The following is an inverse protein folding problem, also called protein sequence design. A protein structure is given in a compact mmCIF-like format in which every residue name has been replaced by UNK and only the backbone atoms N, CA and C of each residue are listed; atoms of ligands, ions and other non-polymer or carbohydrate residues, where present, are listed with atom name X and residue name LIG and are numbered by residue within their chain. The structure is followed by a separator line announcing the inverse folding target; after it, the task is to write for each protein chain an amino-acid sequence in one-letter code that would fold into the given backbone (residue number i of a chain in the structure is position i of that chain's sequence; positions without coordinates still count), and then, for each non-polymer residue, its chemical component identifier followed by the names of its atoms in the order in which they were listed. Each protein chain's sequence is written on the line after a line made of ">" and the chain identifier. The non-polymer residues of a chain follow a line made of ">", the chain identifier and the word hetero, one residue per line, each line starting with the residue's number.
data_IF_670824336808
#
_entry.id   IF_670824336808
#
_cell.length_a   1.000
_cell.length_b   1.000
_cell.length_c   1.000
_cell.angle_alpha   90.00
_cell.angle_beta   90.00
_cell.angle_gamma   90.00
#
_symmetry.space_group_name_H-M   'P 1'
#
loop_
_entity.id
_entity.type
_entity.pdbx_description
1 polymer ?
#
# COMPACT_ATOMS: atom_id res chain seq x y z
N UNK A 1 13.68 29.19 20.18
CA UNK A 1 12.71 29.28 18.83
C UNK A 1 11.57 28.10 18.84
N UNK A 2 10.60 27.94 18.75
CA UNK A 2 9.25 27.19 18.92
C UNK A 2 9.81 26.01 18.47
N UNK A 3 9.83 24.38 18.41
CA UNK A 3 9.93 23.69 17.95
C UNK A 3 8.62 22.76 17.27
N UNK A 4 7.35 23.59 17.03
CA UNK A 4 6.68 23.32 16.13
C UNK A 4 5.69 24.32 15.85
N UNK A 5 5.02 24.52 14.63
CA UNK A 5 3.86 25.29 14.26
C UNK A 5 2.46 24.71 14.45
N UNK A 6 1.33 25.33 14.69
CA UNK A 6 0.40 24.90 15.11
C UNK A 6 -0.58 25.90 13.70
N UNK A 7 -1.04 25.42 12.84
CA UNK A 7 -1.72 26.37 11.74
C UNK A 7 -3.17 26.00 11.68
N UNK A 8 -4.02 26.80 11.96
CA UNK A 8 -5.81 26.28 11.41
C UNK A 8 -5.68 25.98 10.06
N UNK A 9 -5.48 26.77 8.94
CA UNK A 9 -5.65 26.67 7.77
C UNK A 9 -4.59 27.75 7.17
N UNK A 10 -3.56 26.66 6.37
CA UNK A 10 -2.57 27.14 5.33
C UNK A 10 -3.20 26.43 3.85
N UNK A 11 -2.73 27.64 2.93
CA UNK A 11 -2.96 27.34 1.42
C UNK A 11 -1.72 27.28 0.90
N UNK A 12 -1.36 26.82 -0.32
CA UNK A 12 -0.14 27.57 -1.58
C UNK A 12 0.91 27.82 -0.33
N UNK A 13 1.53 26.56 0.04
CA UNK A 13 2.73 26.68 1.16
C UNK A 13 3.77 25.60 0.46
N UNK A 14 4.84 26.24 0.19
CA UNK A 14 5.95 26.12 0.29
C UNK A 14 7.30 26.09 1.33
N UNK A 15 7.67 24.84 1.79
CA UNK A 15 8.29 24.91 2.44
C UNK A 15 9.59 23.55 2.28
N UNK A 16 10.74 23.90 2.91
CA UNK A 16 11.78 23.53 3.08
C UNK A 16 12.70 23.54 4.68
N UNK A 17 12.41 22.17 4.88
CA UNK A 17 13.13 22.02 6.62
C UNK A 17 12.43 22.83 7.63
N UNK A 18 11.27 22.89 7.67
CA UNK A 18 10.43 23.57 8.74
C UNK A 18 10.93 22.74 10.22
N UNK A 19 10.62 22.80 11.51
CA UNK A 19 10.90 22.01 12.58
C UNK A 19 10.21 21.68 12.96
N UNK A 20 8.79 21.59 12.55
CA UNK A 20 7.72 20.39 12.77
C UNK A 20 6.28 21.24 12.54
N UNK A 21 5.20 20.85 11.88
CA UNK A 21 3.80 21.51 11.43
C UNK A 21 2.71 20.53 11.59
N UNK A 22 1.87 21.56 12.18
CA UNK A 22 0.67 20.70 12.54
C UNK A 22 -0.88 21.30 12.25
N UNK A 23 -1.42 21.43 11.04
CA UNK A 23 -2.19 21.76 10.46
C UNK A 23 -3.80 21.57 10.06
N UNK A 24 -4.92 22.14 10.60
CA UNK A 24 -5.76 21.60 10.51
C UNK A 24 -6.59 20.84 9.07
N UNK A 25 -6.36 21.95 8.29
CA UNK A 25 -7.01 22.45 6.82
C UNK A 25 -5.32 22.92 6.10
N UNK A 26 -4.88 21.96 5.53
CA UNK A 26 -3.68 22.60 4.42
C UNK A 26 -4.54 22.14 2.74
N UNK A 27 -4.15 22.89 1.88
CA UNK A 27 -4.54 22.48 0.71
C UNK A 27 -3.11 23.57 -0.19
N UNK A 28 -2.78 22.54 -1.45
CA UNK A 28 -1.77 23.08 -2.47
C UNK A 28 -0.33 23.12 -1.71
N UNK A 29 0.10 22.01 -1.05
CA UNK A 29 1.44 21.93 -0.44
C UNK A 29 2.44 21.26 -1.16
N UNK A 30 3.94 22.04 -1.30
CA UNK A 30 5.07 21.33 -1.86
C UNK A 30 6.24 21.52 0.02
N UNK A 31 6.43 20.20 0.06
CA UNK A 31 7.40 19.97 1.71
C UNK A 31 8.52 19.59 1.19
N UNK A 32 9.66 20.13 1.44
CA UNK A 32 11.47 19.03 1.38
C UNK A 32 11.55 18.86 2.73
N UNK A 33 11.91 17.85 3.01
CA UNK A 33 12.94 17.26 4.40
C UNK A 33 12.31 17.73 5.59
N UNK A 34 10.83 17.36 5.72
CA UNK A 34 9.90 17.54 7.20
C UNK A 34 9.86 16.79 7.90
N UNK A 35 11.14 17.23 9.31
CA UNK A 35 10.96 15.94 10.34
C UNK A 35 9.63 15.20 10.58
N UNK A 36 8.26 16.32 10.98
CA UNK A 36 7.16 16.29 11.07
C UNK A 36 5.89 16.88 10.88
N UNK A 37 4.99 16.09 9.99
CA UNK A 37 4.02 16.88 9.34
C UNK A 37 2.60 15.94 9.91
N UNK A 38 1.50 17.04 10.60
CA UNK A 38 0.44 16.12 11.21
C UNK A 38 -0.61 17.24 10.30
N UNK A 39 -1.62 16.41 9.50
CA UNK A 39 -2.96 17.28 9.39
C UNK A 39 -4.14 16.67 9.66
N UNK A 40 -4.95 17.57 9.72
CA UNK A 40 -6.46 16.75 10.13
C UNK A 40 -7.13 16.21 8.50
N UNK A 41 -7.09 17.16 7.42
CA UNK A 41 -7.76 17.71 6.16
C UNK A 41 -6.30 17.70 5.45
N UNK A 42 -6.19 17.35 4.13
CA UNK A 42 -5.30 17.83 3.10
C UNK A 42 -5.29 17.52 2.10
N UNK A 43 -5.47 18.47 1.19
CA UNK A 43 -5.66 18.07 -0.61
C UNK A 43 -4.75 18.92 -1.04
N UNK A 44 -4.25 18.31 -2.27
CA UNK A 44 -2.76 18.28 -3.47
C UNK A 44 -1.39 18.30 -2.48
N UNK A 45 -1.17 17.51 -2.14
CA UNK A 45 0.56 17.10 -1.28
C UNK A 45 1.33 16.91 -2.09
N UNK A 46 2.54 17.77 -2.19
CA UNK A 46 3.99 16.50 -2.79
C UNK A 46 4.43 16.55 -1.71
N UNK A 47 5.19 15.85 -0.96
CA UNK A 47 6.24 15.67 -0.12
C UNK A 47 7.53 15.26 -0.64
N UNK A 48 8.74 15.32 -0.49
CA UNK A 48 9.65 14.80 -0.71
C UNK A 48 10.57 14.52 0.89
N UNK A 49 11.18 13.71 1.15
CA UNK A 49 12.28 12.86 2.08
C UNK A 49 10.95 13.56 3.90
N UNK A 50 10.16 13.62 4.13
CA UNK A 50 9.19 13.36 5.39
C UNK A 50 9.64 12.19 6.36
N UNK A 51 10.10 12.52 7.44
CA UNK A 51 10.74 11.49 8.42
C UNK A 51 9.21 10.89 8.76
N UNK A 52 8.22 11.72 8.65
CA UNK A 52 7.00 11.58 9.62
C UNK A 52 5.92 12.29 9.25
N UNK A 53 5.18 11.66 8.87
CA UNK A 53 3.65 12.26 7.83
C UNK A 53 2.52 11.49 8.22
N UNK A 54 1.32 11.91 9.01
CA UNK A 54 0.12 11.75 9.43
C UNK A 54 -0.84 12.77 9.22
N UNK A 55 -1.88 12.42 8.49
CA UNK A 55 -3.11 12.76 7.69
C UNK A 55 -4.39 11.97 8.32
N UNK A 56 -5.89 12.68 8.45
CA UNK A 56 -6.67 12.06 8.95
C UNK A 56 -7.37 11.63 7.20
N UNK A 57 -7.46 13.04 6.75
CA UNK A 57 -8.19 12.49 5.73
C UNK A 57 -7.30 13.48 4.72
N UNK A 58 -6.64 12.34 3.68
CA UNK A 58 -5.95 12.84 2.19
C UNK A 58 -6.44 13.05 1.31
N UNK A 59 -6.62 13.68 0.43
CA UNK A 59 -6.85 13.83 -1.19
C UNK A 59 -5.69 14.15 -2.09
N UNK A 60 -5.24 13.31 -2.72
CA UNK A 60 -4.15 13.78 -3.89
C UNK A 60 -2.80 14.19 -3.45
N UNK A 61 -2.09 13.25 -2.79
CA UNK A 61 -0.83 12.54 -2.16
C UNK A 61 0.25 12.16 -3.31
N UNK A 62 1.27 12.77 -3.16
CA UNK A 62 2.26 12.14 -4.01
C UNK A 62 3.59 12.59 -2.55
N UNK A 63 4.11 11.67 -2.33
CA UNK A 63 5.43 11.64 -1.60
C UNK A 63 6.75 10.77 -1.89
N UNK A 64 7.74 11.18 -1.47
CA UNK A 64 8.88 10.34 -1.80
C UNK A 64 10.32 9.90 -0.95
N UNK A 65 10.23 8.86 -0.86
CA UNK A 65 11.59 8.31 0.03
C UNK A 65 11.30 9.24 1.60
N UNK A 66 9.80 8.55 2.15
CA UNK A 66 8.96 9.15 3.80
C UNK A 66 10.32 7.69 4.31
N UNK A 67 10.25 8.29 5.78
CA UNK A 67 10.33 6.75 6.92
C UNK A 67 9.23 6.22 7.33
N UNK A 68 7.86 7.68 7.56
CA UNK A 68 7.07 7.25 7.94
C UNK A 68 5.41 7.58 7.67
N UNK A 69 4.30 7.10 7.45
CA UNK A 69 3.34 7.78 6.45
C UNK A 69 2.11 6.62 7.53
N UNK A 70 1.09 7.87 8.14
CA UNK A 70 0.17 6.94 8.46
C UNK A 70 -0.97 7.40 8.02
N UNK A 71 -2.11 7.44 7.59
CA UNK A 71 -3.62 7.81 6.97
C UNK A 71 -4.40 6.87 7.27
N UNK A 72 -5.27 7.98 8.01
CA UNK A 72 -6.73 7.30 8.12
C UNK A 72 -7.91 6.78 6.54
N UNK A 73 -7.74 8.32 5.78
CA UNK A 73 -8.58 7.46 4.97
C UNK A 73 -8.09 8.85 3.24
N UNK A 74 -7.95 8.24 2.88
CA UNK A 74 -6.99 8.47 1.32
C UNK A 74 -8.00 8.00 0.06
N UNK A 75 -8.37 9.39 -0.48
CA UNK A 75 -8.64 9.14 -2.03
C UNK A 75 -7.52 8.35 -3.30
N UNK A 76 -6.58 9.29 -3.10
CA UNK A 76 -5.59 9.40 -4.43
C UNK A 76 -4.64 9.05 -3.82
N UNK A 77 -3.83 8.38 -3.47
CA UNK A 77 -2.02 8.26 -2.83
C UNK A 77 -1.18 7.45 -3.47
N UNK A 78 -0.20 8.72 -3.84
CA UNK A 78 1.00 7.41 -4.71
C UNK A 78 2.04 7.89 -3.82
N UNK A 79 2.67 6.83 -3.79
CA UNK A 79 4.49 6.91 -2.62
C UNK A 79 5.19 6.09 -3.04
N UNK A 80 6.73 6.72 -3.14
CA UNK A 80 8.03 5.60 -3.67
C UNK A 80 8.64 5.87 -2.93
N UNK A 81 9.22 4.64 -2.33
CA UNK A 81 10.70 3.84 -1.22
C UNK A 81 10.10 4.52 -0.08
N UNK A 82 8.87 4.46 0.69
CA UNK A 82 8.68 4.64 1.89
C UNK A 82 9.14 3.34 2.75
N UNK A 83 9.70 4.07 4.12
CA UNK A 83 10.47 2.55 4.77
C UNK A 83 8.71 2.01 5.68
N UNK A 84 8.08 2.76 5.76
CA UNK A 84 6.65 2.13 6.85
C UNK A 84 5.39 3.05 5.97
N UNK A 85 4.54 2.45 5.38
CA UNK A 85 2.96 3.36 5.28
C UNK A 85 1.90 2.43 5.88
N UNK A 86 1.21 3.17 6.38
CA UNK A 86 -0.13 2.41 7.38
C UNK A 86 -1.67 3.08 6.56
N UNK A 87 -2.27 2.42 6.08
CA UNK A 87 -3.81 3.16 5.53
C UNK A 87 -4.58 2.17 6.12
N UNK A 88 -5.50 3.34 6.89
CA UNK A 88 -6.79 2.68 6.83
C UNK A 88 -7.99 2.07 6.17
N UNK A 89 -8.62 3.59 4.93
CA UNK A 89 -9.20 2.88 4.46
C UNK A 89 -8.45 3.78 3.18
N UNK A 90 -8.52 3.23 1.81
CA UNK A 90 -8.23 3.83 0.49
C UNK A 90 -8.97 3.88 -0.48
N UNK A 91 -8.95 4.72 -1.19
CA UNK A 91 -10.00 4.31 -3.12
C UNK A 91 -8.92 3.76 -3.72
N UNK A 92 -7.67 4.36 -3.86
CA UNK A 92 -6.69 4.29 -5.34
C UNK A 92 -5.27 4.66 -4.24
N UNK A 93 -4.76 3.35 -4.29
CA UNK A 93 -2.90 3.28 -3.51
C UNK A 93 -2.40 3.01 -5.03
N UNK A 94 -1.00 4.05 -5.20
CA UNK A 94 -0.13 3.34 -6.01
C UNK A 94 1.28 3.11 -5.16
N UNK A 95 2.36 2.14 -4.90
CA UNK A 95 3.06 2.40 -4.31
C UNK A 95 4.44 1.27 -4.72
N UNK A 96 5.54 2.59 -4.62
CA UNK A 96 6.90 1.70 -5.60
C UNK A 96 8.03 1.28 -4.64
N UNK A 97 8.05 0.12 -4.38
CA UNK A 97 9.35 -0.12 -3.14
C UNK A 97 9.14 0.12 -1.79
N UNK A 98 8.45 -0.11 -1.07
CA UNK A 98 7.79 0.03 0.31
C UNK A 98 8.86 -1.23 0.72
N UNK A 99 9.16 -0.72 1.88
CA UNK A 99 9.88 -1.75 2.69
C UNK A 99 8.77 -2.88 3.65
N UNK A 100 7.59 -1.52 4.21
CA UNK A 100 6.39 -2.66 4.99
C UNK A 100 5.06 -1.64 4.87
N UNK A 101 4.20 -2.34 4.33
CA UNK A 101 2.85 -1.88 4.24
C UNK A 101 1.70 -3.01 4.79
N UNK A 102 1.18 -1.69 5.52
CA UNK A 102 -0.29 -1.97 6.19
C UNK A 102 -1.26 -2.14 5.54
N UNK A 103 -2.20 -2.00 5.03
CA UNK A 103 -3.49 -1.71 4.46
C UNK A 103 -4.83 -2.50 4.91
N UNK A 104 -5.83 -1.56 5.90
CA UNK A 104 -6.92 -2.55 6.08
C UNK A 104 -7.99 -2.88 4.91
N UNK A 105 -8.70 -1.68 4.37
CA UNK A 105 -9.12 -1.34 3.07
C UNK A 105 -8.72 -0.36 1.95
N UNK A 106 -8.58 -1.29 0.86
CA UNK A 106 -8.46 -0.73 -0.46
C UNK A 106 -9.80 -0.88 -1.47
N UNK A 107 -10.16 -0.04 -2.24
CA UNK A 107 -10.77 -0.53 -3.23
C UNK A 107 -9.70 -0.81 -4.07
N UNK A 108 -8.84 -0.17 -4.97
CA UNK A 108 -7.97 -0.20 -5.91
C UNK A 108 -6.79 -0.25 -5.08
N UNK A 109 -5.32 -1.11 -5.42
CA UNK A 109 -4.49 -0.77 -4.97
C UNK A 109 -3.41 -1.29 -5.86
N UNK A 110 -2.13 -0.89 -6.26
CA UNK A 110 -0.95 -1.13 -7.10
C UNK A 110 0.05 -0.74 -6.69
N UNK A 111 0.97 -2.13 -6.33
CA UNK A 111 2.39 -2.04 -5.72
C UNK A 111 3.43 -2.85 -6.76
N UNK A 112 4.53 -2.37 -6.90
CA UNK A 112 5.48 -3.01 -7.17
C UNK A 112 6.98 -3.39 -6.40
N UNK A 113 7.43 -4.41 -6.06
CA UNK A 113 8.53 -5.02 -5.93
C UNK A 113 8.42 -4.63 -3.90
N UNK A 114 7.53 -4.82 -2.92
CA UNK A 114 7.19 -4.85 -1.75
C UNK A 114 8.06 -5.70 -0.85
N UNK A 115 9.13 -5.39 0.37
CA UNK A 115 8.82 -6.42 0.77
C UNK A 115 8.65 -6.82 1.83
N UNK A 116 7.21 -6.49 2.47
CA UNK A 116 6.40 -6.95 3.36
C UNK A 116 5.25 -5.71 3.05
N UNK A 117 4.08 -7.04 2.70
CA UNK A 117 2.38 -6.33 2.63
C UNK A 117 1.99 -6.50 3.56
N UNK A 118 0.82 -6.59 4.54
CA UNK A 118 -0.33 -6.92 5.14
C UNK A 118 -1.70 -5.88 5.07
N UNK A 119 -2.80 -6.90 4.09
CA UNK A 119 -4.23 -6.46 3.46
C UNK A 119 -5.14 -6.77 4.46
N UNK A 120 -5.85 -6.30 4.82
CA UNK A 120 -7.55 -7.05 5.28
C UNK A 120 -8.02 -7.10 4.36
N UNK A 121 -8.21 -6.14 3.50
CA UNK A 121 -9.46 -6.08 2.84
C UNK A 121 -8.91 -5.27 1.31
N UNK A 122 -9.70 -6.44 0.04
CA UNK A 122 -8.83 -5.22 -1.09
C UNK A 122 -9.94 -5.80 -2.10
N UNK A 123 -10.74 -5.03 -2.85
CA UNK A 123 -11.34 -5.42 -4.08
C UNK A 123 -11.00 -5.43 -5.01
N UNK A 124 -9.59 -4.48 -6.09
CA UNK A 124 -8.79 -5.10 -7.00
C UNK A 124 -7.71 -4.67 -6.19
N UNK A 125 -6.62 -5.67 -6.54
CA UNK A 125 -5.01 -5.92 -5.90
C UNK A 125 -4.31 -6.08 -7.28
N UNK A 126 -3.38 -5.35 -7.31
CA UNK A 126 -1.70 -5.68 -8.58
C UNK A 126 -0.50 -5.48 -7.91
N UNK A 127 -0.09 -6.42 -7.77
CA UNK A 127 1.39 -6.86 -7.44
C UNK A 127 2.38 -7.17 -8.18
N UNK A 128 3.44 -6.61 -8.44
CA UNK A 128 4.95 -7.30 -9.11
C UNK A 128 6.48 -7.40 -8.23
N UNK A 129 6.32 -8.72 -8.04
CA UNK A 129 7.57 -9.33 -7.32
C UNK A 129 7.40 -8.93 -6.02
N UNK A 130 5.81 -8.84 -5.06
CA UNK A 130 6.08 -9.32 -3.19
C UNK A 130 7.21 -10.25 -2.96
N UNK A 131 7.88 -9.60 -1.94
CA UNK A 131 8.65 -10.70 -0.65
C UNK A 131 7.89 -11.49 -0.19
N UNK A 132 7.04 -10.83 0.61
CA UNK A 132 5.87 -11.22 1.60
C UNK A 132 4.77 -10.88 1.06
N UNK A 133 3.80 -11.46 1.36
CA UNK A 133 2.27 -10.43 1.32
C UNK A 133 1.48 -11.70 1.97
N UNK A 134 0.88 -11.02 2.90
CA UNK A 134 -0.82 -11.69 3.39
C UNK A 134 -2.25 -10.77 3.29
N UNK A 135 -2.89 -11.41 2.60
CA UNK A 135 -4.47 -10.91 2.44
C UNK A 135 -5.29 -11.83 3.45
N UNK A 136 -6.12 -11.15 4.09
CA UNK A 136 -7.23 -11.53 4.44
C UNK A 136 -8.12 -12.23 3.46
N UNK A 137 -8.95 -10.87 2.83
CA UNK A 137 -9.73 -10.83 1.56
C UNK A 137 -9.68 -9.66 0.64
N UNK A 138 -10.14 -10.73 -0.84
CA UNK A 138 -9.56 -9.91 -2.12
C UNK A 138 -10.33 -10.64 -2.72
N UNK A 139 -11.42 -9.36 -3.61
CA UNK A 139 -12.09 -9.68 -5.08
C UNK A 139 -11.32 -10.71 -6.00
N UNK A 140 -10.75 -9.28 -6.51
CA UNK A 140 -9.69 -9.18 -7.47
C UNK A 140 -8.41 -9.64 -7.37
N UNK A 141 -7.75 -10.67 -7.54
CA UNK A 141 -5.99 -10.21 -7.26
C UNK A 141 -5.10 -10.67 -8.75
N UNK A 142 -4.31 -9.97 -8.82
CA UNK A 142 -3.39 -10.34 -9.79
C UNK A 142 -1.93 -10.53 -9.67
N UNK A 143 -0.97 -11.13 -9.64
CA UNK A 143 0.39 -10.86 -9.05
C UNK A 143 1.54 -11.74 -9.69
N UNK A 144 2.90 -11.34 -9.73
CA UNK A 144 3.85 -11.60 -10.78
C UNK A 144 4.58 -11.64 -9.98
N UNK A 145 5.67 -13.32 -9.68
CA UNK A 145 6.83 -13.59 -9.19
C UNK A 145 6.42 -12.81 -7.56
N UNK A 146 5.68 -13.78 -7.25
CA UNK A 146 5.45 -13.57 -5.12
C UNK A 146 6.53 -14.24 -5.04
N UNK A 147 7.09 -13.91 -4.02
CA UNK A 147 8.12 -15.44 -3.56
C UNK A 147 7.23 -15.79 -2.50
N UNK A 148 6.28 -15.10 -1.50
CA UNK A 148 5.94 -15.79 -0.34
C UNK A 148 4.64 -15.21 -0.01
N UNK A 149 3.42 -16.03 -0.44
CA UNK A 149 1.51 -15.58 -0.17
C UNK A 149 1.42 -16.18 0.21
N UNK A 150 0.22 -15.77 1.46
CA UNK A 150 -0.40 -16.10 2.29
C UNK A 150 -2.19 -15.52 1.57
N UNK A 151 -2.95 -15.86 1.56
CA UNK A 151 -4.41 -15.46 1.44
C UNK A 151 -5.32 -16.31 2.02
N UNK A 152 -6.41 -15.62 2.78
CA UNK A 152 -7.32 -16.88 3.41
C UNK A 152 -8.27 -16.77 2.57
N UNK A 153 -9.38 -15.13 1.74
CA UNK A 153 -10.40 -15.60 1.04
C UNK A 153 -9.66 -15.12 -0.70
N UNK A 154 -9.98 -15.68 -1.72
CA UNK A 154 -10.25 -14.62 -2.89
C UNK A 154 -11.21 -15.01 -3.96
N UNK A 155 -12.13 -14.00 -4.72
CA UNK A 155 -12.83 -14.72 -5.70
C UNK A 155 -11.97 -15.09 -6.83
N UNK A 156 -11.60 -14.25 -7.38
CA UNK A 156 -10.35 -14.16 -8.62
C UNK A 156 -8.74 -13.96 -8.48
N UNK A 157 -8.19 -15.31 -8.30
CA UNK A 157 -6.78 -15.17 -8.68
C UNK A 157 -6.07 -15.40 -9.59
N UNK A 158 -5.44 -14.34 -10.27
CA UNK A 158 -4.41 -14.85 -11.35
C UNK A 158 -2.83 -14.63 -10.51
N UNK A 159 -1.98 -15.66 -10.90
CA UNK A 159 -0.86 -15.38 -10.39
C UNK A 159 0.20 -16.51 -12.08
N UNK A 160 1.69 -15.49 -11.59
CA UNK A 160 2.58 -16.13 -12.65
C UNK A 160 3.89 -16.52 -11.79
N UNK A 161 4.58 -17.51 -11.92
CA UNK A 161 5.83 -17.89 -11.75
C UNK A 161 5.69 -17.63 -9.87
N UNK A 162 4.83 -18.01 -8.83
CA UNK A 162 5.02 -17.59 -7.55
C UNK A 162 5.98 -18.91 -6.76
N UNK A 163 6.25 -18.79 -5.75
CA UNK A 163 7.19 -19.32 -4.99
C UNK A 163 6.23 -19.34 -3.82
N UNK A 164 6.02 -20.37 -3.07
CA UNK A 164 5.54 -20.65 -2.19
C UNK A 164 3.70 -19.83 -2.48
N UNK A 165 2.80 -20.61 -2.47
CA UNK A 165 1.35 -20.09 -2.36
C UNK A 165 0.60 -21.38 -1.10
N UNK A 166 -0.09 -20.09 -0.17
CA UNK A 166 -0.90 -20.33 0.58
C UNK A 166 -2.09 -20.31 1.05
N UNK A 167 -3.17 -20.72 0.73
CA UNK A 167 -4.63 -20.16 -0.05
C UNK A 167 -5.59 -21.05 1.28
N UNK A 168 -6.21 -20.27 1.65
CA UNK A 168 -7.67 -21.17 2.26
C UNK A 168 -8.94 -21.46 0.86
N UNK A 169 -9.49 -20.67 0.59
CA UNK A 169 -10.59 -20.32 0.12
C UNK A 169 -10.04 -19.38 -1.38
N UNK A 170 -10.54 -20.37 -2.23
CA UNK A 170 -10.16 -19.49 -3.60
C UNK A 170 -11.74 -20.10 -4.75
N UNK A 171 -12.28 -18.81 -5.30
CA UNK A 171 -13.60 -19.62 -6.05
C UNK A 171 -12.73 -20.33 -7.23
N UNK A 172 -11.74 -18.70 -8.37
CA UNK A 172 -11.37 -18.77 -9.38
C UNK A 172 -9.68 -18.42 -9.10
N UNK A 173 -8.91 -19.91 -9.82
CA UNK A 173 -7.81 -19.70 -9.52
C UNK A 173 -6.83 -19.88 -10.66
N UNK A 174 -5.98 -19.16 -11.14
CA UNK A 174 -5.53 -19.01 -12.24
C UNK A 174 -3.88 -19.28 -12.13
N UNK A 175 -2.75 -20.54 -12.41
CA UNK A 175 -1.38 -20.17 -11.97
C UNK A 175 -0.97 -20.35 -13.48
N UNK A 176 0.56 -20.04 -13.34
CA UNK A 176 0.88 -19.99 -14.34
C UNK A 176 2.76 -20.31 -13.68
N UNK A 177 3.46 -21.38 -14.12
CA UNK A 177 4.98 -21.77 -13.12
C UNK A 177 4.75 -21.78 -12.21
N UNK A 178 4.00 -22.67 -11.43
CA UNK A 178 3.50 -22.77 -9.68
C UNK A 178 4.83 -23.42 -9.34
N UNK A 179 5.52 -23.37 -8.14
CA UNK A 179 6.11 -23.84 -7.02
C UNK A 179 5.83 -23.65 -6.23
N UNK A 180 4.95 -24.33 -5.50
CA UNK A 180 4.85 -24.78 -3.97
C UNK A 180 3.34 -24.32 -3.72
N UNK A 181 2.35 -24.70 -3.39
CA UNK A 181 0.97 -24.12 -3.17
C UNK A 181 0.60 -25.26 -2.12
N UNK A 182 0.24 -24.66 -1.04
CA UNK A 182 -1.24 -25.27 0.09
C UNK A 182 -2.23 -24.73 -0.32
N UNK A 183 -3.73 -25.49 -0.35
CA UNK A 183 -4.77 -25.03 -0.84
C UNK A 183 -5.73 -26.01 -0.17
N UNK A 184 -6.73 -25.12 0.77
CA UNK A 184 -7.64 -25.81 1.32
C UNK A 184 -8.77 -26.32 0.27
N UNK A 185 -9.45 -25.19 0.17
CA UNK A 185 -10.61 -25.04 -0.80
C UNK A 185 -10.45 -24.21 -1.88
N UNK A 186 -10.52 -25.17 -3.56
CA UNK A 186 -10.64 -23.93 -4.10
C UNK A 186 -12.05 -24.68 -5.86
N UNK A 187 -13.00 -23.65 -5.56
CA UNK A 187 -13.72 -23.84 -6.74
C UNK A 187 -13.65 -24.40 -8.20
N UNK A 188 -12.72 -23.49 -8.38
CA UNK A 188 -12.19 -23.97 -10.19
C UNK A 188 -10.72 -23.19 -10.15
N UNK A 189 -9.75 -24.16 -9.99
CA UNK A 189 -8.32 -24.21 -10.41
C UNK A 189 -7.94 -24.59 -11.48
N UNK A 190 -6.65 -23.80 -12.30
CA UNK A 190 -6.31 -23.89 -13.51
C UNK A 190 -4.53 -23.68 -13.39
N UNK A 191 -3.94 -24.65 -13.83
CA UNK A 191 -2.79 -24.35 -14.01
C UNK A 191 -1.80 -24.65 -15.33
N UNK A 192 -0.61 -23.57 -15.37
CA UNK A 192 0.22 -23.92 -17.04
C UNK A 192 1.40 -24.13 -16.52
N UNK A 193 1.65 -24.96 -16.95
CA UNK A 193 3.33 -25.76 -16.37
C UNK A 193 3.47 -25.50 -14.56
N UNK A 194 3.43 -26.84 -14.56
CA UNK A 194 3.29 -27.29 -12.97
C UNK A 194 4.57 -28.26 -12.52
N UNK A 195 5.68 -27.81 -11.62
CA UNK A 195 6.83 -28.64 -11.57
C UNK A 195 6.80 -28.96 -10.12
N UNK A 196 5.35 -29.53 -9.54
CA UNK A 196 5.66 -30.17 -8.23
C UNK A 196 3.84 -29.26 -7.77
N UNK A 197 3.46 -31.06 -7.93
CA UNK A 197 1.73 -31.17 -6.73
C UNK A 197 2.42 -32.46 -5.85
N UNK A 198 2.92 -31.97 -4.54
CA UNK A 198 3.25 -32.62 -3.08
C UNK A 198 1.94 -32.26 -2.39
#
# INVERSE_FOLDING_TARGET
>A
MPLSFFIEHAAHFIATQPLGLTIEHAAHFITIQQPSLTTEHAVHFITTKPLSLSTKHAAHFITTHSLGLTIEHAAHFITTKPLSLSIKHAAHVITTKPQSLSIKHAAHFITTHPLGLIIEHTAHFITTQPLGLTIEHTAHFITTQPRGLTIEHTAHFITTQPLGLTIEHAAHFITTKLLGLTIEYAANFTTVESLSLL
#
